data_IF_683100279695
#
_entry.id   IF_683100279695
#
_cell.length_a   1.000
_cell.length_b   1.000
_cell.length_c   1.000
_cell.angle_alpha   90.00
_cell.angle_beta   90.00
_cell.angle_gamma   90.00
#
_symmetry.space_group_name_H-M   'P 1'
#
loop_
_entity.id
_entity.type
_entity.pdbx_description
1 polymer ?
#
# COMPACT_ATOMS: atom_id res chain seq x y z
N UNK A 1 -9.09 -7.92 16.22
CA UNK A 1 -9.37 -8.91 17.09
C UNK A 1 -9.48 -8.59 18.49
N UNK A 2 -10.92 -8.90 18.95
CA UNK A 2 -11.30 -8.13 20.38
C UNK A 2 -11.67 -9.86 20.79
N UNK A 3 -11.73 -9.62 22.31
CA UNK A 3 -12.38 -10.93 22.47
C UNK A 3 -13.76 -11.18 23.54
N UNK A 4 -14.47 -11.71 23.02
CA UNK A 4 -16.25 -11.57 23.52
C UNK A 4 -16.02 -13.26 24.08
N UNK A 5 -16.19 -13.04 25.40
CA UNK A 5 -16.08 -14.40 26.58
C UNK A 5 -14.69 -15.25 26.21
N UNK A 6 -14.86 -16.29 25.64
CA UNK A 6 -13.64 -16.91 25.34
C UNK A 6 -13.13 -17.47 24.44
N UNK A 7 -13.63 -16.52 23.06
CA UNK A 7 -13.91 -16.53 21.74
C UNK A 7 -13.28 -15.45 20.98
N UNK A 8 -11.80 -15.50 20.14
CA UNK A 8 -11.31 -14.53 19.48
C UNK A 8 -12.57 -13.48 18.40
N UNK A 9 -13.02 -12.63 18.47
CA UNK A 9 -13.59 -12.14 17.12
C UNK A 9 -12.80 -11.42 16.72
N UNK A 10 -13.27 -11.21 15.19
CA UNK A 10 -12.84 -10.49 14.22
C UNK A 10 -13.58 -9.18 14.41
N UNK A 11 -12.90 -7.86 14.99
CA UNK A 11 -13.14 -6.80 14.77
C UNK A 11 -12.85 -5.73 13.14
N UNK A 12 -13.23 -4.86 13.04
CA UNK A 12 -12.84 -3.74 12.20
C UNK A 12 -12.12 -2.99 12.74
N UNK A 13 -12.22 -2.64 14.04
CA UNK A 13 -12.03 -1.66 14.87
C UNK A 13 -9.96 -1.56 14.69
N UNK A 14 -9.41 -0.88 14.78
CA UNK A 14 -7.55 -0.66 15.28
C UNK A 14 -7.71 -0.25 16.85
N UNK A 15 -7.48 -1.28 17.71
CA UNK A 15 -6.68 -1.25 18.97
C UNK A 15 -6.11 -0.73 18.94
N UNK A 16 -5.34 0.04 20.32
CA UNK A 16 -3.80 0.32 20.69
C UNK A 16 -3.84 -0.36 22.15
N UNK A 17 -3.34 -1.68 21.69
CA UNK A 17 -2.85 -2.04 23.50
C UNK A 17 -1.90 -1.60 24.20
N UNK A 18 -1.48 -1.22 25.63
CA UNK A 18 -0.09 -0.87 25.95
C UNK A 18 -0.13 -1.56 27.23
N UNK A 19 -0.92 -2.41 27.21
CA UNK A 19 -0.86 -3.28 29.01
C UNK A 19 0.41 -4.27 28.24
N UNK A 20 1.48 -5.07 28.57
CA UNK A 20 2.07 -6.28 28.25
C UNK A 20 1.71 -7.15 28.81
N UNK A 21 0.76 -7.49 29.35
CA UNK A 21 0.61 -8.97 29.89
C UNK A 21 -0.86 -8.83 28.79
N UNK A 22 -1.63 -8.21 28.39
CA UNK A 22 -2.59 -8.27 27.60
C UNK A 22 -2.24 -8.17 25.81
N UNK A 23 -1.07 -7.98 25.83
CA UNK A 23 -0.36 -7.94 24.25
C UNK A 23 0.69 -9.09 24.47
N UNK A 24 1.04 -9.83 25.37
CA UNK A 24 1.72 -11.01 25.31
C UNK A 24 0.48 -12.26 24.69
N UNK A 25 -0.52 -12.08 25.49
CA UNK A 25 -1.92 -12.95 25.62
C UNK A 25 -2.53 -13.12 24.15
N UNK A 26 -2.52 -11.41 23.92
CA UNK A 26 -3.53 -11.58 22.51
C UNK A 26 -2.43 -11.96 21.39
N UNK A 27 -1.01 -11.64 21.19
CA UNK A 27 0.00 -11.97 20.05
C UNK A 27 0.10 -13.46 20.36
N UNK A 28 0.10 -14.05 21.25
CA UNK A 28 0.27 -15.84 21.39
C UNK A 28 -1.10 -16.56 20.74
N UNK A 29 -2.43 -15.65 20.69
CA UNK A 29 -3.88 -15.96 20.51
C UNK A 29 -3.56 -15.61 18.83
N UNK A 30 -3.02 -15.03 18.52
CA UNK A 30 -3.66 -14.10 17.01
C UNK A 30 -2.18 -15.22 16.05
N UNK A 31 -1.01 -15.60 16.84
CA UNK A 31 -0.50 -16.31 16.36
C UNK A 31 -0.54 -17.68 15.89
N UNK A 32 -1.07 -18.07 16.77
CA UNK A 32 -1.48 -19.69 17.11
C UNK A 32 -2.88 -19.56 15.58
N UNK A 33 -3.20 -18.49 15.07
CA UNK A 33 -4.15 -18.29 14.30
C UNK A 33 -4.09 -17.94 12.96
N UNK A 34 -2.51 -18.10 13.15
CA UNK A 34 -1.85 -17.80 11.97
C UNK A 34 -1.42 -16.29 10.92
N UNK A 35 -1.71 -15.48 12.08
CA UNK A 35 -1.34 -14.08 12.11
C UNK A 35 -0.27 -13.62 11.77
N UNK A 36 0.25 -12.72 11.35
CA UNK A 36 1.24 -12.14 11.03
C UNK A 36 1.90 -10.87 12.43
N UNK A 37 2.96 -10.84 12.58
CA UNK A 37 3.30 -9.66 13.63
C UNK A 37 4.61 -9.05 12.67
N UNK A 38 4.23 -7.32 12.76
CA UNK A 38 4.73 -6.57 11.39
C UNK A 38 5.28 -5.41 13.11
N UNK A 39 6.50 -5.03 12.48
CA UNK A 39 6.95 -3.60 13.32
C UNK A 39 5.76 -2.60 12.93
N UNK A 40 5.50 -2.23 13.82
CA UNK A 40 4.92 -0.19 13.60
C UNK A 40 5.70 0.70 13.19
N UNK A 41 5.81 0.87 11.82
CA UNK A 41 6.31 2.64 11.27
C UNK A 41 5.67 3.51 11.12
N UNK A 42 6.25 4.11 11.60
CA UNK A 42 5.41 5.45 11.82
C UNK A 42 5.78 6.40 10.48
N UNK A 43 4.38 6.59 10.18
CA UNK A 43 4.57 7.32 8.43
C UNK A 43 4.81 8.54 8.31
N UNK A 44 5.24 8.97 7.22
CA UNK A 44 5.77 10.50 6.79
C UNK A 44 4.49 10.84 6.99
N UNK A 45 4.59 12.54 7.36
CA UNK A 45 2.84 13.20 6.88
C UNK A 45 3.06 14.58 6.04
N UNK A 46 2.01 14.56 5.14
CA UNK A 46 1.48 15.49 4.32
C UNK A 46 0.44 16.41 4.72
N UNK A 47 0.98 17.87 5.22
CA UNK A 47 -0.59 18.82 5.74
C UNK A 47 -0.55 18.47 6.85
N UNK A 48 0.33 17.65 7.84
CA UNK A 48 -0.43 17.04 9.22
C UNK A 48 -1.09 15.50 9.16
N UNK A 49 -1.30 15.01 8.17
CA UNK A 49 -2.23 13.89 7.95
C UNK A 49 -0.91 12.97 7.67
N UNK A 50 -0.94 11.67 7.99
CA UNK A 50 -0.39 10.56 7.46
C UNK A 50 -0.31 10.10 6.54
N UNK A 51 0.54 9.88 5.48
CA UNK A 51 -0.09 9.31 4.17
C UNK A 51 0.67 7.86 3.90
N UNK A 52 0.61 7.02 3.16
CA UNK A 52 1.11 6.15 2.70
C UNK A 52 0.63 6.04 0.73
N UNK A 53 1.66 5.47 -0.13
CA UNK A 53 1.47 5.79 -1.64
C UNK A 53 1.41 4.14 -2.43
N UNK A 54 -0.05 4.78 -3.03
CA UNK A 54 -0.39 2.89 -4.36
C UNK A 54 0.84 3.13 -5.02
N UNK A 55 1.72 3.03 -5.54
CA UNK A 55 2.45 2.80 -6.74
C UNK A 55 2.01 1.68 -7.75
N UNK A 56 1.26 1.90 -8.97
CA UNK A 56 1.22 1.07 -9.46
C UNK A 56 2.45 0.91 -10.67
N UNK A 57 2.92 -0.11 -10.95
CA UNK A 57 3.59 -1.02 -11.88
C UNK A 57 2.75 -1.28 -13.09
N UNK A 58 3.41 -1.32 -14.53
CA UNK A 58 3.13 -1.74 -15.69
C UNK A 58 4.07 -2.56 -16.07
N UNK A 59 4.59 -3.48 -16.34
CA UNK A 59 6.01 -4.71 -16.55
C UNK A 59 7.06 -3.27 -15.63
N UNK A 60 7.90 -3.18 -16.70
CA UNK A 60 9.05 -2.15 -16.24
C UNK A 60 9.29 -0.61 -16.03
N UNK A 61 7.69 -0.42 -15.57
CA UNK A 61 7.56 1.00 -15.36
C UNK A 61 6.37 1.23 -14.54
N UNK A 62 7.10 2.46 -13.66
CA UNK A 62 5.50 3.04 -13.04
C UNK A 62 4.47 4.13 -13.51
N UNK A 63 3.46 3.00 -14.15
CA UNK A 63 2.24 4.15 -14.58
C UNK A 63 1.63 4.73 -13.89
N UNK A 64 1.37 5.11 -12.44
CA UNK A 64 1.13 5.94 -11.68
C UNK A 64 1.14 5.89 -10.47
N UNK A 65 1.30 6.84 -9.44
CA UNK A 65 1.58 6.55 -8.11
C UNK A 65 0.23 7.54 -7.19
N UNK A 66 -0.75 7.24 -6.42
CA UNK A 66 -1.56 8.23 -5.50
C UNK A 66 -1.10 8.15 -3.88
N UNK A 67 -1.11 9.26 -3.77
CA UNK A 67 -0.98 9.60 -2.21
C UNK A 67 -2.17 9.06 -1.62
N UNK A 68 -2.64 8.43 -0.49
CA UNK A 68 -3.42 8.10 0.06
C UNK A 68 -3.38 8.77 1.79
N UNK A 69 -4.02 9.60 2.01
CA UNK A 69 -4.04 10.64 3.30
C UNK A 69 -5.14 10.48 4.04
N UNK A 70 -4.61 10.42 5.36
CA UNK A 70 -5.41 10.04 6.72
C UNK A 70 -5.43 10.74 7.47
N UNK A 71 -6.11 11.15 8.66
CA UNK A 71 -6.23 11.55 10.02
C UNK A 71 -5.70 10.63 10.84
N UNK A 72 -5.81 9.36 10.47
CA UNK A 72 -5.67 8.03 11.28
C UNK A 72 -4.40 7.19 10.98
N UNK A 73 -4.44 6.49 11.89
CA UNK A 73 -3.18 5.60 11.54
C UNK A 73 -3.38 4.68 9.84
N UNK A 74 -4.24 4.32 9.41
CA UNK A 74 -4.45 3.48 8.42
C UNK A 74 -4.84 4.38 7.20
N UNK A 75 -4.32 4.37 6.12
CA UNK A 75 -4.38 5.39 4.95
C UNK A 75 -5.36 4.82 3.88
N UNK A 76 -6.36 3.82 3.84
CA UNK A 76 -6.84 2.55 3.40
C UNK A 76 -8.08 3.74 2.35
N UNK A 77 -7.98 3.70 1.23
CA UNK A 77 -9.63 4.79 0.95
C UNK A 77 -11.14 4.29 0.84
N UNK A 78 -11.49 3.39 0.78
CA UNK A 78 -12.18 2.33 1.36
C UNK A 78 -12.78 2.98 2.87
N UNK A 79 -11.68 3.71 3.83
CA UNK A 79 -12.43 4.21 4.81
C UNK A 79 -12.75 5.78 4.95
N UNK A 80 -12.92 5.92 4.01
CA UNK A 80 -13.61 8.06 3.89
C UNK A 80 -11.81 8.66 3.56
N UNK A 81 -10.81 8.03 3.71
CA UNK A 81 -9.76 8.54 3.32
C UNK A 81 -9.56 9.38 1.78
N UNK A 82 -8.49 10.62 2.11
CA UNK A 82 -8.63 11.42 0.78
C UNK A 82 -7.27 10.61 -0.18
N UNK A 83 -7.51 11.03 -1.37
CA UNK A 83 -6.29 10.59 -2.57
C UNK A 83 -6.36 11.86 -2.74
N UNK A 84 -4.70 12.08 -2.84
CA UNK A 84 -4.07 12.96 -3.26
C UNK A 84 -3.24 12.78 -4.41
N UNK A 85 -2.67 13.97 -5.21
CA UNK A 85 -1.84 13.65 -6.38
C UNK A 85 -0.07 13.52 -5.84
N UNK A 86 0.59 12.81 -6.44
CA UNK A 86 1.94 12.41 -6.02
C UNK A 86 2.81 13.43 -6.61
N UNK A 87 2.29 14.44 -7.52
CA UNK A 87 3.00 15.41 -7.89
C UNK A 87 3.07 16.69 -6.43
N UNK A 88 1.42 16.75 -5.58
CA UNK A 88 1.98 17.35 -4.17
C UNK A 88 2.94 17.10 -3.15
N UNK A 89 3.60 15.89 -3.58
CA UNK A 89 4.56 15.32 -2.57
C UNK A 89 5.73 16.10 -2.81
N UNK A 90 6.50 16.76 -2.05
CA UNK A 90 8.21 17.68 -2.32
C UNK A 90 8.90 16.25 -2.04
N UNK A 91 9.15 15.37 -2.31
CA UNK A 91 10.33 14.23 -2.32
C UNK A 91 11.93 14.43 -3.21
N UNK A 92 12.82 13.97 -2.46
CA UNK A 92 13.94 14.57 -3.05
C UNK A 92 13.67 13.15 -4.41
N UNK A 93 14.55 13.85 -5.67
CA UNK A 93 14.94 12.88 -6.86
C UNK A 93 15.46 11.53 -6.48
N UNK A 94 16.18 11.08 -5.58
CA UNK A 94 16.44 10.35 -4.89
C UNK A 94 15.62 9.07 -4.13
N UNK A 95 14.90 9.57 -3.69
CA UNK A 95 13.71 8.86 -2.96
C UNK A 95 12.52 8.88 -3.97
N UNK A 96 12.75 9.24 -4.77
CA UNK A 96 11.52 8.65 -6.23
C UNK A 96 11.73 8.12 -6.81
N UNK A 97 13.59 8.01 -7.28
CA UNK A 97 13.94 7.29 -8.04
C UNK A 97 14.22 5.56 -7.47
N UNK A 98 14.73 5.78 -5.69
CA UNK A 98 14.77 4.76 -5.38
C UNK A 98 12.85 4.01 -4.87
N UNK A 99 11.83 4.82 -4.57
CA UNK A 99 10.67 4.35 -4.63
C UNK A 99 10.18 3.69 -6.02
N UNK A 100 10.41 4.26 -6.98
CA UNK A 100 10.08 3.15 -8.65
C UNK A 100 11.10 2.42 -8.72
N UNK A 101 12.32 2.53 -8.31
CA UNK A 101 12.98 1.12 -8.27
C UNK A 101 12.97 0.04 -7.62
N UNK A 102 12.33 0.14 -6.59
CA UNK A 102 11.82 -0.82 -5.50
C UNK A 102 10.18 -1.35 -5.77
N UNK A 103 9.91 -0.25 -6.20
CA UNK A 103 8.13 -0.49 -6.83
C UNK A 103 8.61 -2.04 -7.97
N UNK A 104 9.37 -1.58 -8.64
CA UNK A 104 9.63 -2.15 -10.01
C UNK A 104 10.44 -3.32 -9.85
N UNK A 105 11.14 -3.43 -8.75
CA UNK A 105 11.81 -4.70 -8.77
C UNK A 105 10.66 -5.74 -7.51
N UNK A 106 9.63 -5.49 -6.90
CA UNK A 106 8.64 -5.72 -6.50
C UNK A 106 8.13 -6.62 -7.40
N UNK A 107 7.58 -5.81 -8.46
CA UNK A 107 6.71 -6.19 -9.05
C UNK A 107 7.38 -7.89 -10.05
N UNK A 108 8.64 -7.38 -10.80
CA UNK A 108 9.19 -8.61 -11.21
C UNK A 108 9.53 -9.54 -10.27
N UNK A 109 10.34 -9.70 -9.09
CA UNK A 109 10.16 -10.58 -8.13
C UNK A 109 8.92 -11.36 -7.57
N UNK A 110 7.73 -11.38 -8.27
CA UNK A 110 6.45 -12.38 -8.29
C UNK A 110 6.02 -12.31 -9.18
N UNK A 111 6.96 -12.00 -10.59
CA UNK A 111 6.27 -12.60 -11.86
C UNK A 111 4.88 -11.69 -12.15
N UNK A 112 5.13 -10.71 -11.89
CA UNK A 112 3.92 -9.37 -12.15
C UNK A 112 4.29 -8.84 -13.13
N UNK A 113 3.19 -8.74 -13.95
CA UNK A 113 3.30 -7.55 -15.53
C UNK A 113 2.75 -6.16 -14.99
N UNK A 114 1.14 -6.80 -13.73
CA UNK A 114 0.87 -5.47 -13.37
C UNK A 114 0.69 -5.73 -12.14
N UNK A 115 1.35 -4.84 -11.04
CA UNK A 115 0.82 -4.22 -9.74
C UNK A 115 0.53 -3.16 -8.99
N UNK A 116 -0.32 -3.42 -8.15
CA UNK A 116 -0.33 -2.29 -7.47
C UNK A 116 0.38 -2.59 -6.41
N UNK A 117 1.60 -1.89 -5.40
CA UNK A 117 1.74 -1.81 -4.38
C UNK A 117 2.26 -0.58 -3.67
N UNK A 118 1.74 -1.18 -2.14
CA UNK A 118 2.01 -0.12 -1.06
C UNK A 118 2.82 -0.01 -0.57
N UNK A 119 3.05 1.36 -0.48
CA UNK A 119 4.38 2.12 -0.13
C UNK A 119 4.42 3.08 1.04
N UNK A 120 4.79 2.78 2.15
CA UNK A 120 5.37 3.60 3.26
C UNK A 120 6.48 4.16 3.02
N UNK A 121 6.87 5.70 3.15
CA UNK A 121 8.21 6.35 3.28
C UNK A 121 8.41 6.84 5.33
N UNK A 122 8.78 5.73 5.79
CA UNK A 122 8.86 6.19 7.23
C UNK A 122 9.25 7.45 7.47
N UNK A 123 9.06 7.81 8.22
CA UNK A 123 9.16 9.57 9.00
C UNK A 123 10.54 9.71 9.72
N UNK A 124 11.00 10.35 9.21
CA UNK A 124 12.67 11.08 9.16
C UNK A 124 13.78 10.12 8.60
N UNK A 125 12.95 9.19 7.51
CA UNK A 125 14.15 8.19 7.04
C UNK A 125 14.50 8.79 5.09
N UNK A 126 13.33 9.16 4.96
CA UNK A 126 13.35 9.37 3.91
C UNK A 126 13.56 7.90 2.79
N UNK A 127 13.24 7.16 3.33
CA UNK A 127 13.46 5.39 2.58
C UNK A 127 11.89 4.77 2.28
N UNK A 128 11.87 4.51 0.86
CA UNK A 128 10.50 3.59 0.61
C UNK A 128 10.73 2.33 1.19
N UNK A 129 9.58 1.94 1.99
CA UNK A 129 9.12 0.78 2.57
C UNK A 129 8.28 -0.60 1.45
N UNK A 130 8.46 -1.29 1.18
CA UNK A 130 6.98 -2.35 0.21
C UNK A 130 6.58 -2.82 1.68
N UNK A 131 5.42 -2.21 1.86
CA UNK A 131 4.43 -2.96 2.66
C UNK A 131 3.76 -4.12 1.89
N UNK A 132 3.05 -3.86 0.74
CA UNK A 132 2.50 -5.14 0.18
C UNK A 132 2.45 -5.04 -1.33
N UNK A 133 2.45 -6.06 -2.45
CA UNK A 133 2.25 -5.73 -3.75
C UNK A 133 0.72 -7.02 -3.65
N UNK A 134 0.17 -6.40 -4.54
CA UNK A 134 -1.43 -6.73 -4.82
C UNK A 134 -1.18 -6.75 -6.27
N UNK A 135 -1.30 -8.16 -6.60
CA UNK A 135 -1.18 -8.66 -8.24
C UNK A 135 -2.37 -8.37 -9.18
N UNK A 136 -3.68 -7.41 -8.60
CA UNK A 136 -4.51 -7.33 -9.45
C UNK A 136 -4.70 -5.63 -9.97
N UNK A 137 -3.20 -5.01 -9.51
CA UNK A 137 -3.70 -3.42 -9.31
C UNK A 137 -4.61 -2.88 -8.35
N UNK A 138 -4.52 -1.42 -8.46
CA UNK A 138 -5.67 -0.85 -7.68
C UNK A 138 -6.05 -0.51 -8.76
N UNK A 139 -7.74 -1.09 -9.24
CA UNK A 139 -9.02 -0.61 -9.42
C UNK A 139 -8.95 0.83 -8.61
N UNK A 140 -8.30 2.24 -9.53
CA UNK A 140 -8.63 3.37 -8.31
C UNK A 140 -10.05 3.68 -8.31
N UNK A 141 -10.71 3.70 -7.32
CA UNK A 141 -12.64 3.69 -8.01
C UNK A 141 -12.08 5.01 -8.65
N UNK A 142 -12.86 5.13 -10.36
CA UNK A 142 -13.26 5.98 -10.78
C UNK A 142 -11.59 6.58 -12.02
N UNK A 143 -10.85 6.31 -12.03
CA UNK A 143 -9.51 7.08 -12.49
C UNK A 143 -9.97 8.53 -12.26
N UNK A 144 -9.55 8.43 -10.96
CA UNK A 144 -9.96 10.22 -10.54
C UNK A 144 -8.77 11.18 -11.46
N UNK A 145 -7.79 10.98 -11.83
CA UNK A 145 -6.95 12.16 -12.35
C UNK A 145 -6.45 11.94 -13.55
N UNK A 146 -6.86 10.65 -14.36
CA UNK A 146 -6.01 10.62 -15.75
C UNK A 146 -7.31 10.28 -16.44
N UNK A 147 -8.48 10.49 -16.29
CA UNK A 147 -9.24 10.26 -17.97
C UNK A 147 -9.34 9.01 -18.06
N UNK A 148 -9.84 7.97 -17.65
CA UNK A 148 -9.27 6.15 -17.91
C UNK A 148 -8.00 6.13 -18.37
N UNK A 149 -7.14 6.49 -17.90
CA UNK A 149 -5.83 6.35 -18.79
C UNK A 149 -5.36 5.09 -18.17
N UNK A 150 -5.43 4.60 -16.49
CA UNK A 150 -5.28 3.95 -15.85
C UNK A 150 -5.82 2.09 -17.07
N UNK A 151 -7.23 2.33 -17.69
CA UNK A 151 -7.59 1.21 -18.05
C UNK A 151 -7.40 1.44 -19.23
N UNK A 152 -7.16 2.17 -20.31
CA UNK A 152 -6.53 2.12 -21.31
C UNK A 152 -4.51 1.27 -21.27
N UNK A 153 -4.13 1.95 -19.92
CA UNK A 153 -2.78 1.20 -19.70
C UNK A 153 -3.12 -0.24 -20.03
N UNK A 154 -3.89 -1.01 -18.65
CA UNK A 154 -4.42 -2.54 -18.53
C UNK A 154 -4.77 -2.69 -19.88
N UNK A 155 -5.31 -2.29 -20.73
CA UNK A 155 -5.80 -3.09 -22.31
C UNK A 155 -5.12 -2.88 -23.13
N UNK A 156 -3.67 -2.46 -23.16
CA UNK A 156 -2.55 -2.36 -23.95
C UNK A 156 -1.88 -3.19 -23.40
N UNK A 157 -1.60 -3.80 -22.03
CA UNK A 157 -0.76 -4.64 -21.68
C UNK A 157 -1.14 -5.95 -21.59
N UNK A 158 -2.51 -6.19 -21.91
CA UNK A 158 -3.47 -7.34 -22.14
C UNK A 158 -2.98 -7.47 -23.95
N UNK A 159 -3.27 -6.39 -25.06
CA UNK A 159 -2.80 -6.57 -26.09
C UNK A 159 -1.75 -6.89 -26.24
N UNK A 160 -0.62 -6.37 -25.76
CA UNK A 160 0.55 -6.84 -26.05
C UNK A 160 0.90 -8.54 -25.78
N UNK A 161 0.49 -9.00 -24.85
CA UNK A 161 0.46 -10.08 -24.54
C UNK A 161 -0.11 -11.32 -25.26
N UNK A 162 -0.75 -11.09 -26.48
CA UNK A 162 -2.06 -11.69 -27.38
C UNK A 162 -0.71 -11.54 -28.67
N UNK A 163 -0.66 -10.46 -29.21
CA UNK A 163 0.27 -9.83 -30.26
C UNK A 163 2.06 -10.13 -30.13
N UNK A 164 2.75 -10.39 -29.04
CA UNK A 164 4.00 -11.07 -28.98
C UNK A 164 4.16 -12.43 -29.13
N UNK A 165 2.43 -13.18 -29.22
CA UNK A 165 3.17 -14.69 -29.43
C UNK A 165 2.59 -15.05 -30.48
N UNK A 166 2.84 -14.26 -31.72
CA UNK A 166 2.87 -14.15 -32.95
C UNK A 166 4.11 -14.28 -33.85
#
# INVERSE_FOLDING_TARGET
MCWAGDHACNEKRICRLTNRKEIAVLAEEVMRCGAVLEEWMVKEKLEGENYDLRVVCREDEVDYVVVRCSKGAITNLHLNNKARLFGELSLAPSVREELFCRSIAATRALGLRYAGIDVLIARNTDTPYIIEVNGQGDHIYQDMFTENKIYTNQIRTIESLFNGNR
#
